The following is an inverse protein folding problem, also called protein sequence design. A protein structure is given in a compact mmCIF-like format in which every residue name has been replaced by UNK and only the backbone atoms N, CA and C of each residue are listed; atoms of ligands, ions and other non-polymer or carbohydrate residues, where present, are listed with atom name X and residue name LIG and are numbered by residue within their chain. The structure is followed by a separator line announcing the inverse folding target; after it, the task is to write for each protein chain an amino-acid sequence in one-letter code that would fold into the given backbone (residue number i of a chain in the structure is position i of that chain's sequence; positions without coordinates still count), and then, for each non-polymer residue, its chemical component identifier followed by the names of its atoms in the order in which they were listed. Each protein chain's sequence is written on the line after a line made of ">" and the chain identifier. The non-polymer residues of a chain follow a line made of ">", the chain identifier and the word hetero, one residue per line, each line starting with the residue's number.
data_IF_881493845304
#
_entry.id   IF_881493845304
#
_cell.length_a   1.000
_cell.length_b   1.000
_cell.length_c   1.000
_cell.angle_alpha   90.00
_cell.angle_beta   90.00
_cell.angle_gamma   90.00
#
_symmetry.space_group_name_H-M   'P 1'
#
loop_
_entity.id
_entity.type
_entity.pdbx_description
1 polymer ?
#
# COMPACT_ATOMS: atom_id res chain seq x y z
N UNK A 1 -20.51 -0.23 10.77
CA UNK A 1 -20.75 1.41 10.49
C UNK A 1 -20.12 2.21 9.15
N UNK A 2 -18.86 1.90 8.75
CA UNK A 2 -18.68 2.84 7.83
C UNK A 2 -19.39 1.93 6.62
N UNK A 3 -19.37 0.58 6.62
CA UNK A 3 -19.73 0.24 5.02
C UNK A 3 -21.90 0.34 4.97
N UNK A 4 -22.21 0.76 6.30
CA UNK A 4 -23.55 1.27 6.02
C UNK A 4 -23.95 2.58 5.79
N UNK A 5 -22.56 3.74 6.59
CA UNK A 5 -22.62 4.84 5.97
C UNK A 5 -22.30 5.12 3.81
N UNK A 6 -21.29 4.65 3.76
CA UNK A 6 -21.10 4.50 2.47
C UNK A 6 -22.41 3.74 1.58
N UNK A 7 -22.66 2.88 1.83
CA UNK A 7 -24.30 2.61 1.51
C UNK A 7 -25.59 3.11 1.51
N UNK A 8 -26.06 4.23 2.46
CA UNK A 8 -26.37 5.04 2.36
C UNK A 8 -26.33 6.28 1.65
N UNK A 9 -25.47 6.50 1.79
CA UNK A 9 -24.79 7.20 0.88
C UNK A 9 -25.33 7.30 -0.78
N UNK A 10 -24.46 5.83 -0.96
CA UNK A 10 -24.71 5.64 -3.06
C UNK A 10 -26.35 5.21 -3.00
N UNK A 11 -26.94 4.93 -1.91
CA UNK A 11 -28.70 4.89 -2.19
C UNK A 11 -29.14 5.86 -2.65
N UNK A 12 -29.05 6.83 -1.75
CA UNK A 12 -29.40 8.71 -1.68
C UNK A 12 -28.96 9.33 -2.99
N UNK A 13 -27.99 8.91 -3.55
CA UNK A 13 -27.23 8.99 -4.64
C UNK A 13 -28.00 8.64 -6.09
N UNK A 14 -29.42 7.69 -5.28
CA UNK A 14 -29.65 6.56 -6.44
C UNK A 14 -29.10 5.52 -7.01
N UNK A 15 -27.98 5.34 -6.25
CA UNK A 15 -26.78 3.91 -6.70
C UNK A 15 -27.08 2.84 -5.98
N UNK A 16 -27.81 0.87 -6.90
CA UNK A 16 -27.94 0.27 -5.99
C UNK A 16 -26.39 -0.59 -5.74
N UNK A 17 -26.05 0.08 -4.39
CA UNK A 17 -25.28 -0.79 -3.81
C UNK A 17 -25.19 -2.48 -3.22
N UNK A 18 -24.39 -2.96 -3.56
CA UNK A 18 -24.27 -4.87 -3.03
C UNK A 18 -22.97 -4.95 -2.33
N UNK A 19 -23.17 -4.95 -1.30
CA UNK A 19 -21.76 -5.23 -0.20
C UNK A 19 -21.46 -6.58 -0.45
N UNK A 20 -19.96 -6.75 -0.44
CA UNK A 20 -19.35 -7.90 -0.14
C UNK A 20 -18.28 -7.49 0.39
N UNK A 21 -18.70 -8.15 1.99
CA UNK A 21 -17.69 -8.36 2.82
C UNK A 21 -16.41 -9.40 2.79
N UNK A 22 -15.05 -8.93 3.23
CA UNK A 22 -14.36 -9.53 3.10
C UNK A 22 -13.40 -9.61 4.63
N UNK A 23 -13.01 -10.79 4.93
CA UNK A 23 -11.99 -10.63 6.34
C UNK A 23 -11.20 -9.68 6.18
N UNK A 24 -10.60 -9.50 7.39
CA UNK A 24 -9.50 -8.82 8.03
C UNK A 24 -8.06 -9.45 7.86
N UNK A 25 -7.35 -9.11 7.10
CA UNK A 25 -5.65 -9.79 7.66
C UNK A 25 -5.08 -9.92 5.78
N UNK A 26 -3.63 -9.90 5.34
CA UNK A 26 -3.17 -10.47 4.88
C UNK A 26 -3.58 -11.86 4.03
N UNK A 27 -3.65 -12.51 4.71
CA UNK A 27 -4.46 -14.17 3.94
C UNK A 27 -5.66 -13.76 3.50
N UNK A 28 -6.44 -12.57 3.38
CA UNK A 28 -7.30 -12.40 2.41
C UNK A 28 -7.08 -12.11 0.78
N UNK A 29 -5.94 -11.79 0.59
CA UNK A 29 -5.66 -11.61 -0.80
C UNK A 29 -4.96 -12.87 -1.05
N UNK A 30 -5.89 -13.98 -1.50
CA UNK A 30 -5.67 -15.31 -1.19
C UNK A 30 -6.76 -15.48 -2.99
N UNK A 31 -6.24 -16.68 -3.72
CA UNK A 31 -7.21 -17.56 -4.71
C UNK A 31 -8.38 -17.50 -4.71
N UNK A 32 -8.32 -18.36 -3.38
CA UNK A 32 -9.89 -18.49 -2.43
C UNK A 32 -10.51 -17.54 -2.22
N UNK A 33 -10.41 -16.49 -2.03
CA UNK A 33 -11.13 -15.15 -1.35
C UNK A 33 -11.61 -14.24 -2.82
N UNK A 34 -10.49 -14.28 -3.97
CA UNK A 34 -10.93 -13.80 -5.17
C UNK A 34 -11.69 -14.68 -5.51
N UNK A 35 -11.35 -16.02 -6.10
CA UNK A 35 -12.68 -16.30 -6.82
C UNK A 35 -14.15 -16.46 -6.05
N UNK A 36 -14.27 -16.65 -5.07
CA UNK A 36 -15.11 -16.40 -3.90
C UNK A 36 -16.14 -14.67 -4.59
N UNK A 37 -15.33 -13.62 -4.45
CA UNK A 37 -15.65 -11.90 -4.83
C UNK A 37 -16.09 -12.01 -6.23
N UNK A 38 -15.29 -13.37 -7.24
CA UNK A 38 -15.71 -13.20 -8.90
C UNK A 38 -17.41 -13.91 -9.17
N UNK A 39 -17.85 -14.83 -7.57
CA UNK A 39 -18.55 -15.07 -7.70
C UNK A 39 -20.07 -14.36 -7.21
N UNK A 40 -19.71 -13.64 -6.05
CA UNK A 40 -20.49 -12.48 -5.66
C UNK A 40 -20.92 -11.22 -6.43
N UNK A 41 -19.85 -11.13 -7.27
CA UNK A 41 -20.10 -10.13 -9.02
C UNK A 41 -21.00 -10.99 -9.28
N UNK A 42 -21.27 -11.85 -10.13
CA UNK A 42 -21.70 -12.77 -10.61
C UNK A 42 -23.48 -12.78 -10.27
N UNK A 43 -23.85 -13.15 -9.00
CA UNK A 43 -24.90 -13.45 -8.49
C UNK A 43 -25.22 -11.93 -8.45
N UNK A 44 -24.27 -10.77 -7.80
CA UNK A 44 -24.81 -9.26 -7.98
C UNK A 44 -25.64 -9.11 -9.75
N UNK A 45 -25.05 -10.21 -10.85
CA UNK A 45 -25.35 -9.65 -12.15
C UNK A 45 -24.51 -7.86 -12.38
N UNK A 46 -23.16 -7.86 -12.24
CA UNK A 46 -22.47 -6.92 -12.45
C UNK A 46 -22.38 -7.29 -14.23
N UNK A 47 -22.54 -5.77 -14.86
CA UNK A 47 -22.14 -5.51 -15.87
C UNK A 47 -20.68 -4.81 -16.18
N UNK A 48 -20.66 -4.40 -17.60
CA UNK A 48 -19.41 -3.66 -17.98
C UNK A 48 -19.83 -2.19 -17.80
N UNK A 49 -20.98 -1.88 -17.42
CA UNK A 49 -21.23 -0.43 -16.88
C UNK A 49 -21.43 -0.35 -14.96
N UNK A 50 -21.06 -1.23 -14.73
CA UNK A 50 -21.46 -1.39 -13.20
C UNK A 50 -19.62 -0.94 -12.75
N UNK A 51 -19.10 -0.68 -11.45
CA UNK A 51 -18.27 -0.01 -10.77
C UNK A 51 -18.29 -0.85 -9.34
N UNK A 52 -16.67 -1.61 -9.28
CA UNK A 52 -16.41 -1.82 -7.98
C UNK A 52 -16.41 -1.23 -7.05
N UNK A 53 -16.55 -0.62 -6.13
CA UNK A 53 -15.76 0.26 -5.03
C UNK A 53 -15.01 -0.63 -3.86
N UNK A 54 -14.34 -0.28 -3.97
CA UNK A 54 -12.96 -1.07 -2.63
C UNK A 54 -12.44 -0.10 -1.15
N UNK A 55 -13.87 -0.35 -0.87
CA UNK A 55 -13.40 0.30 0.85
C UNK A 55 -12.68 -0.63 1.80
N UNK A 56 -11.95 -0.05 1.83
CA UNK A 56 -10.79 -0.93 3.08
C UNK A 56 -9.14 -0.11 2.78
N UNK A 57 -8.53 -0.57 3.45
CA UNK A 57 -7.23 -0.81 3.25
C UNK A 57 -6.29 -1.57 1.98
N UNK A 58 -4.77 -1.69 1.96
CA UNK A 58 -4.02 -2.22 0.61
C UNK A 58 -4.71 -3.63 0.04
N UNK A 59 -4.98 -4.53 1.11
CA UNK A 59 -5.65 -5.52 0.86
C UNK A 59 -6.95 -5.65 0.09
N UNK A 60 -7.78 -4.71 1.00
CA UNK A 60 -9.02 -4.62 -0.08
C UNK A 60 -9.01 -4.17 -1.59
N UNK A 61 -7.82 -3.09 -1.50
CA UNK A 61 -8.05 -2.14 -2.89
C UNK A 61 -6.83 -3.28 -3.61
N UNK A 62 -5.97 -3.85 -3.45
CA UNK A 62 -5.65 -4.88 -4.22
C UNK A 62 -6.18 -6.37 -4.54
N UNK A 63 -7.38 -6.88 -3.83
CA UNK A 63 -8.21 -8.05 -4.28
C UNK A 63 -9.46 -7.10 -4.57
N UNK A 64 -10.00 -6.08 -4.89
CA UNK A 64 -10.75 -5.64 -5.10
C UNK A 64 -10.76 -5.10 -6.71
N UNK A 65 -9.08 -4.72 -6.54
CA UNK A 65 -8.99 -4.15 -7.83
C UNK A 65 -8.34 -4.99 -8.58
N UNK A 66 -8.02 -6.55 -8.30
CA UNK A 66 -7.69 -6.91 -9.20
C UNK A 66 -8.90 -8.18 -9.70
N UNK A 67 -10.25 -8.26 -8.88
CA UNK A 67 -11.24 -8.28 -9.39
C UNK A 67 -11.93 -7.72 -10.29
N UNK A 68 -11.96 -5.94 -10.45
CA UNK A 68 -12.20 -5.29 -11.32
C UNK A 68 -11.65 -5.24 -12.43
N UNK A 69 -10.10 -5.57 -12.74
CA UNK A 69 -9.57 -5.64 -13.80
C UNK A 69 -10.00 -6.90 -14.56
N UNK A 70 -10.56 -8.08 -14.06
CA UNK A 70 -10.45 -9.18 -14.87
C UNK A 70 -11.98 -9.62 -15.00
N UNK A 71 -12.82 -9.30 -14.35
CA UNK A 71 -14.70 -9.16 -13.90
C UNK A 71 -14.80 -8.36 -15.86
N UNK A 72 -15.25 -9.59 -16.48
CA UNK A 72 -15.84 -8.83 -17.76
C UNK A 72 -14.76 -8.40 -18.70
N UNK A 73 -13.37 -8.61 -18.16
CA UNK A 73 -12.18 -8.28 -18.82
C UNK A 73 -11.96 -6.83 -18.84
N UNK A 74 -12.14 -6.32 -17.24
CA UNK A 74 -12.19 -4.87 -16.51
C UNK A 74 -13.24 -4.25 -16.84
N UNK A 75 -13.77 -3.86 -15.47
CA UNK A 75 -14.73 -2.94 -15.26
C UNK A 75 -14.24 -1.38 -14.48
N UNK A 76 -14.91 -0.51 -14.01
CA UNK A 76 -14.89 0.70 -13.22
C UNK A 76 -14.25 0.06 -12.11
N UNK A 77 -13.20 0.45 -11.14
CA UNK A 77 -12.70 0.65 -10.20
C UNK A 77 -12.78 1.89 -9.26
N UNK A 78 -13.25 2.16 -8.41
CA UNK A 78 -12.76 3.15 -7.19
C UNK A 78 -12.40 3.02 -6.16
N UNK A 79 -11.41 2.96 -5.81
CA UNK A 79 -10.61 3.33 -4.74
C UNK A 79 -11.14 4.45 -3.26
N UNK A 80 -11.36 3.29 -1.78
CA UNK A 80 -11.66 4.39 -1.03
C UNK A 80 -10.98 4.02 0.16
N UNK A 81 -9.87 3.80 0.08
CA UNK A 81 -8.77 3.81 1.17
C UNK A 81 -9.31 4.34 2.59
N UNK A 82 -9.24 3.37 3.70
CA UNK A 82 -9.07 3.95 4.63
C UNK A 82 -8.10 3.80 6.17
N UNK A 83 -6.99 3.20 5.27
CA UNK A 83 -5.77 3.02 6.46
C UNK A 83 -4.55 4.27 5.72
N UNK A 84 -3.96 4.76 6.60
CA UNK A 84 -2.68 5.96 6.40
C UNK A 84 -1.79 5.37 4.78
N UNK A 85 -1.42 3.87 5.01
CA UNK A 85 -0.75 3.21 4.29
C UNK A 85 -1.60 3.36 2.98
N UNK A 86 -2.90 3.32 2.77
CA UNK A 86 -3.37 2.78 1.53
C UNK A 86 -3.96 4.23 0.85
N UNK A 87 -4.03 5.03 1.74
CA UNK A 87 -4.42 6.54 1.67
C UNK A 87 -3.06 6.93 0.74
N UNK A 88 -1.72 7.04 1.08
CA UNK A 88 -0.62 7.47 0.45
C UNK A 88 0.25 6.85 -0.66
N UNK A 89 -0.07 5.39 -0.25
CA UNK A 89 0.73 4.41 -1.25
C UNK A 89 -0.49 3.61 -2.04
N UNK A 90 -0.38 2.43 -1.40
CA UNK A 90 -1.50 1.53 -1.98
C UNK A 90 -2.73 1.83 -3.51
N UNK A 91 -3.63 2.77 -2.99
CA UNK A 91 -4.67 3.39 -3.37
C UNK A 91 -4.30 3.75 -5.42
N UNK A 92 -3.03 4.09 -5.33
CA UNK A 92 -2.75 5.19 -6.35
C UNK A 92 -1.91 4.71 -6.90
N UNK A 93 -1.52 4.22 -8.37
CA UNK A 93 -1.07 3.57 -9.57
C UNK A 93 -1.10 2.45 -9.74
N UNK A 94 -2.57 1.93 -9.78
CA UNK A 94 -3.02 0.27 -10.17
C UNK A 94 -2.61 -0.58 -10.18
N UNK A 95 -1.33 -0.56 -9.50
CA UNK A 95 -1.30 -1.70 -9.04
C UNK A 95 -1.90 -3.12 -8.22
N UNK A 96 -2.47 -4.23 -8.47
CA UNK A 96 -3.93 -4.64 -8.15
C UNK A 96 -3.16 -6.06 -8.13
N UNK A 97 -3.40 -7.11 -7.09
CA UNK A 97 -3.04 -8.78 -6.85
C UNK A 97 -3.41 -9.27 -5.89
N UNK A 98 -2.93 -10.97 -5.85
CA UNK A 98 -3.34 -11.54 -4.76
C UNK A 98 -2.03 -12.14 -4.90
N UNK A 99 -1.68 -12.77 -3.54
CA UNK A 99 -0.85 -13.75 -2.90
C UNK A 99 -0.85 -15.40 -3.29
N UNK A 100 0.00 -15.92 -3.99
CA UNK A 100 0.22 -17.37 -3.84
C UNK A 100 1.05 -17.85 -2.82
N UNK A 101 0.50 -19.13 -2.30
CA UNK A 101 1.68 -19.34 -1.16
C UNK A 101 3.49 -19.28 -1.52
N UNK A 102 3.48 -19.22 -3.01
CA UNK A 102 5.04 -19.09 -3.23
C UNK A 102 5.86 -17.26 -3.21
N UNK A 103 4.72 -16.31 -2.96
CA UNK A 103 4.77 -15.16 -2.22
C UNK A 103 3.92 -14.37 -2.46
N UNK A 104 3.94 -12.91 -2.06
CA UNK A 104 3.20 -11.83 -2.12
C UNK A 104 3.04 -11.46 -3.61
N UNK A 105 1.92 -10.99 -4.18
CA UNK A 105 1.39 -9.51 -5.35
C UNK A 105 2.17 -10.75 -6.40
N UNK A 106 2.04 -11.46 -6.61
CA UNK A 106 2.65 -12.55 -7.84
C UNK A 106 1.35 -12.68 -9.02
N UNK A 107 0.23 -12.80 -8.85
CA UNK A 107 -0.85 -12.82 -9.40
C UNK A 107 -1.56 -11.33 -9.57
N UNK A 108 -1.27 -10.23 -10.50
CA UNK A 108 -2.13 -8.98 -10.63
C UNK A 108 -1.93 -8.79 -12.15
N UNK A 109 -2.77 -7.48 -11.86
CA UNK A 109 -3.02 -6.55 -12.95
C UNK A 109 -2.63 -5.44 -12.32
N UNK A 110 -2.27 -4.00 -13.47
CA UNK A 110 -2.15 -3.06 -13.82
C UNK A 110 -3.68 -2.34 -13.91
N UNK A 111 -4.48 -1.65 -13.26
CA UNK A 111 -5.50 -1.61 -13.21
C UNK A 111 -5.81 -0.19 -12.44
N UNK A 112 -5.82 1.17 -13.14
CA UNK A 112 -6.06 2.47 -12.66
C UNK A 112 -7.49 2.84 -12.07
N UNK A 113 -7.86 3.04 -11.37
CA UNK A 113 -8.92 3.23 -10.56
C UNK A 113 -9.52 4.83 -11.34
N UNK A 114 -10.89 4.82 -11.29
CA UNK A 114 -11.77 6.13 -12.23
C UNK A 114 -11.66 6.94 -11.16
N UNK A 115 -11.50 6.83 -9.61
CA UNK A 115 -11.31 7.55 -9.17
C UNK A 115 -10.77 7.11 -7.50
N UNK A 116 -10.18 7.99 -6.61
CA UNK A 116 -10.03 7.18 -5.13
C UNK A 116 -10.09 8.58 -4.52
N UNK A 117 -11.30 7.86 -3.15
CA UNK A 117 -11.49 9.04 -2.73
C UNK A 117 -11.01 8.34 -1.09
N UNK A 118 -9.96 9.99 -0.41
CA UNK A 118 -9.40 9.89 0.25
C UNK A 118 -10.59 11.04 1.70
N UNK A 119 -11.07 10.13 2.68
CA UNK A 119 -11.64 10.79 4.01
C UNK A 119 -10.35 10.84 4.88
N UNK A 120 -10.08 12.07 5.53
CA UNK A 120 -8.82 11.80 6.34
C UNK A 120 -9.50 11.50 7.71
N UNK A 121 -10.88 11.42 8.00
CA UNK A 121 -11.52 11.45 8.86
C UNK A 121 -11.05 9.86 9.32
N UNK A 122 -11.33 9.16 8.46
CA UNK A 122 -11.28 7.50 8.50
C UNK A 122 -9.93 7.20 9.28
N UNK A 123 -8.99 8.12 9.23
CA UNK A 123 -7.46 7.76 10.19
C UNK A 123 -8.22 8.42 11.78
N UNK A 124 -8.87 8.85 12.01
CA UNK A 124 -9.56 8.81 13.62
C UNK A 124 -9.78 7.38 14.73
N UNK A 125 -9.89 6.58 13.81
CA UNK A 125 -10.77 5.25 14.10
C UNK A 125 -9.74 3.96 13.82
N UNK A 126 -8.52 4.57 12.88
CA UNK A 126 -7.38 3.61 13.06
C UNK A 126 -6.76 3.23 14.29
N UNK A 127 -6.46 2.00 14.68
CA UNK A 127 -5.67 1.44 15.62
C UNK A 127 -3.62 2.62 15.43
N UNK A 128 -3.14 2.90 16.24
CA UNK A 128 -2.26 3.24 16.27
C UNK A 128 -1.13 2.74 15.67
N UNK A 129 -0.87 1.17 15.83
CA UNK A 129 -0.25 0.69 14.89
C UNK A 129 0.17 0.62 13.01
N UNK A 130 -1.62 0.33 13.06
CA UNK A 130 -1.77 0.60 11.47
C UNK A 130 -1.58 1.84 11.10
N UNK A 131 -1.41 3.02 12.03
CA UNK A 131 -1.23 4.13 11.52
C UNK A 131 0.44 4.60 11.26
N UNK A 132 1.27 4.35 12.33
CA UNK A 132 2.77 4.27 12.14
C UNK A 132 2.97 3.11 11.21
N UNK A 133 2.18 1.83 11.17
CA UNK A 133 2.63 1.83 9.70
C UNK A 133 2.69 2.26 8.49
N UNK A 134 1.66 3.08 8.14
CA UNK A 134 1.36 4.17 7.08
C UNK A 134 2.50 4.53 6.93
N UNK A 135 3.02 5.13 8.40
CA UNK A 135 3.68 6.80 8.42
C UNK A 135 5.12 6.29 7.76
N UNK A 136 5.44 4.89 7.33
CA UNK A 136 7.09 4.73 7.18
C UNK A 136 6.84 4.92 5.55
N UNK A 137 5.52 4.66 4.78
CA UNK A 137 5.11 5.29 3.09
C UNK A 137 5.52 6.58 3.12
N UNK A 138 4.65 7.45 3.59
CA UNK A 138 4.58 8.67 4.31
C UNK A 138 6.34 9.57 4.12
N UNK A 139 7.28 8.86 4.84
CA UNK A 139 8.17 9.41 5.45
C UNK A 139 8.71 8.68 3.88
N UNK A 140 8.75 7.72 3.45
CA UNK A 140 9.78 7.13 2.47
C UNK A 140 9.37 8.10 1.17
N UNK A 141 8.31 8.35 0.79
CA UNK A 141 8.01 9.65 -0.14
C UNK A 141 8.16 11.05 -0.11
N UNK A 142 9.06 11.40 1.03
CA UNK A 142 9.02 12.82 1.70
C UNK A 142 10.76 12.46 1.27
N UNK A 143 11.23 11.83 1.99
CA UNK A 143 12.87 11.54 1.35
C UNK A 143 13.21 11.40 0.31
N UNK A 144 12.31 11.34 -0.87
CA UNK A 144 12.32 11.04 -2.23
C UNK A 144 12.06 12.10 -2.59
N UNK A 145 11.23 12.52 -2.78
CA UNK A 145 10.41 13.62 -3.47
C UNK A 145 10.25 14.61 -2.98
N UNK A 146 10.03 15.05 -1.58
CA UNK A 146 9.82 16.19 -0.61
C UNK A 146 10.24 16.51 0.35
N UNK A 147 11.26 17.97 0.78
CA UNK A 147 11.90 18.39 1.76
C UNK A 147 11.23 19.01 2.70
N UNK A 148 10.13 19.40 2.02
CA UNK A 148 9.70 20.33 3.46
C UNK A 148 8.42 19.59 3.94
N UNK A 149 8.01 18.17 3.07
CA UNK A 149 6.91 17.23 3.86
C UNK A 149 8.29 16.58 4.77
N UNK A 150 9.30 15.83 4.60
CA UNK A 150 9.95 15.15 5.16
C UNK A 150 10.73 16.36 6.49
N UNK A 151 10.41 17.38 6.57
CA UNK A 151 10.88 18.38 7.90
C UNK A 151 9.28 18.52 8.76
N UNK A 152 8.62 18.62 8.21
CA UNK A 152 7.38 18.61 8.70
C UNK A 152 6.72 17.08 9.13
N UNK A 153 7.04 15.67 8.72
CA UNK A 153 6.75 14.73 9.39
C UNK A 153 7.63 14.63 10.52
N UNK A 154 9.09 15.09 9.80
CA UNK A 154 10.46 14.85 11.45
C UNK A 154 10.13 15.94 12.32
N UNK A 155 9.54 17.09 12.04
CA UNK A 155 9.28 17.96 13.42
C UNK A 155 7.50 17.26 14.42
N UNK A 156 6.81 16.63 13.61
CA UNK A 156 5.47 16.70 14.14
C UNK A 156 4.91 15.02 14.42
N UNK A 157 6.01 14.07 13.95
CA UNK A 157 5.76 12.60 14.53
C UNK A 157 4.47 12.11 13.91
N UNK A 158 3.63 11.44 14.60
CA UNK A 158 2.26 10.54 14.35
C UNK A 158 1.36 12.10 14.78
N UNK A 159 1.58 13.29 14.73
CA UNK A 159 0.96 14.25 15.22
C UNK A 159 1.02 15.07 14.06
N UNK A 160 0.99 14.34 12.61
CA UNK A 160 1.26 15.99 11.31
C UNK A 160 0.05 15.79 11.01
N UNK A 161 -0.19 17.26 10.17
CA UNK A 161 -1.17 17.67 9.51
C UNK A 161 -1.61 16.54 8.56
N UNK A 162 -2.73 15.95 8.58
CA UNK A 162 -3.46 14.79 7.83
C UNK A 162 -3.76 15.91 6.30
N UNK A 163 -4.31 17.78 6.37
CA UNK A 163 -4.18 17.83 5.13
C UNK A 163 -3.41 18.62 4.44
N UNK A 164 -2.03 18.50 5.31
CA UNK A 164 -0.93 18.61 4.29
C UNK A 164 -0.44 17.08 3.94
N UNK A 165 0.21 16.71 4.55
CA UNK A 165 0.23 15.06 4.50
C UNK A 165 -0.19 14.40 3.71
N UNK A 166 -0.97 14.14 3.24
CA UNK A 166 -1.71 13.01 2.13
C UNK A 166 -1.76 13.82 0.86
N UNK A 167 -2.55 14.56 0.45
CA UNK A 167 -2.17 15.46 -0.62
C UNK A 167 -0.96 15.46 -1.38
N UNK A 168 0.18 15.92 -0.47
CA UNK A 168 1.68 15.90 -0.85
C UNK A 168 1.55 14.00 -1.22
N UNK A 169 1.93 13.29 -0.50
CA UNK A 169 2.21 12.14 -0.74
C UNK A 169 1.29 12.00 -1.94
N UNK A 170 0.36 11.88 -2.52
CA UNK A 170 -0.44 11.85 -3.08
C UNK A 170 -0.17 12.24 -4.52
N UNK A 171 0.23 13.42 -4.85
CA UNK A 171 0.64 14.26 -5.47
C UNK A 171 2.21 13.43 -5.67
N UNK A 172 3.15 13.32 -5.05
CA UNK A 172 4.33 12.92 -5.16
C UNK A 172 4.41 11.25 -6.09
N UNK A 173 3.04 10.43 -5.31
CA UNK A 173 2.85 9.29 -6.50
C UNK A 173 2.76 9.19 -7.91
N UNK A 174 1.39 10.40 -7.90
CA UNK A 174 1.07 10.15 -8.94
C UNK A 174 1.70 10.68 -9.98
N UNK A 175 2.97 11.90 -9.83
CA UNK A 175 3.81 12.19 -10.82
C UNK A 175 4.94 11.34 -10.82
N UNK A 176 5.02 10.32 -9.86
CA UNK A 176 6.02 9.18 -10.42
C UNK A 176 5.22 8.17 -11.22
N UNK A 177 3.78 7.87 -11.05
CA UNK A 177 3.26 6.92 -12.07
C UNK A 177 3.02 7.59 -13.04
N UNK A 178 2.71 8.89 -13.87
CA UNK A 178 2.31 9.78 -14.45
C UNK A 178 3.88 9.47 -15.30
N UNK A 179 5.00 9.19 -14.83
CA UNK A 179 6.12 9.14 -15.76
C UNK A 179 6.33 7.72 -15.72
N UNK A 180 6.14 7.04 -15.01
CA UNK A 180 6.44 5.61 -15.65
C UNK A 180 5.06 4.89 -14.89
N UNK A 181 4.30 4.30 -15.84
CA UNK A 181 2.73 3.86 -15.49
C UNK A 181 3.25 2.11 -15.12
N UNK A 182 4.12 1.36 -15.51
CA UNK A 182 4.43 0.31 -15.47
C UNK A 182 5.41 -0.36 -14.63
N UNK A 183 6.09 0.46 -14.09
CA UNK A 183 6.93 0.32 -12.84
C UNK A 183 8.74 0.13 -13.38
N UNK A 184 8.94 0.28 -14.55
CA UNK A 184 9.98 -0.40 -15.69
C UNK A 184 11.10 0.66 -15.63
N UNK A 185 11.30 1.55 -15.15
CA UNK A 185 12.45 3.43 -14.85
C UNK A 185 12.12 3.38 -13.41
N UNK A 186 11.93 5.33 -13.34
CA UNK A 186 11.96 5.96 -12.76
C UNK A 186 10.92 5.78 -11.47
N UNK A 187 9.77 4.97 -11.52
CA UNK A 187 8.78 4.41 -10.50
C UNK A 187 9.34 3.75 -9.51
N UNK A 188 10.27 3.19 -9.64
CA UNK A 188 11.10 1.44 -9.09
C UNK A 188 12.02 3.19 -7.29
N UNK A 189 12.17 3.92 -7.87
CA UNK A 189 12.78 4.81 -6.62
C UNK A 189 11.64 5.06 -5.49
N UNK A 190 10.42 4.42 -5.73
CA UNK A 190 9.24 3.84 -4.84
C UNK A 190 10.06 2.75 -3.92
N UNK A 191 11.14 1.71 -4.55
CA UNK A 191 11.03 0.73 -3.68
C UNK A 191 12.28 1.09 -2.63
N UNK A 192 12.42 2.45 -2.43
CA UNK A 192 13.76 2.41 -1.34
C UNK A 192 13.45 2.04 -0.31
N UNK A 193 14.08 1.14 0.28
CA UNK A 193 14.00 0.32 1.98
C UNK A 193 13.42 -1.25 1.56
N UNK A 194 12.50 -1.52 0.10
CA UNK A 194 11.57 -2.51 -0.09
C UNK A 194 12.43 -3.52 0.26
N UNK A 195 13.67 -3.75 -0.46
CA UNK A 195 14.51 -4.96 -0.59
C UNK A 195 14.58 -5.67 0.25
N UNK A 196 15.43 -4.74 1.72
CA UNK A 196 15.34 -5.13 2.94
C UNK A 196 14.74 -5.22 3.35
N UNK A 197 13.11 -4.44 3.32
CA UNK A 197 11.99 -4.64 4.10
C UNK A 197 11.40 -5.82 3.66
N UNK A 198 11.11 -6.33 2.71
CA UNK A 198 10.44 -8.02 2.36
C UNK A 198 11.54 -8.82 2.51
N UNK A 199 12.94 -8.97 2.85
CA UNK A 199 13.72 -9.89 3.15
C UNK A 199 13.19 -10.27 4.84
N UNK A 200 12.86 -8.90 5.57
CA UNK A 200 12.93 -8.49 7.35
C UNK A 200 11.08 -9.57 7.04
N UNK A 201 10.22 -9.11 6.85
CA UNK A 201 8.85 -9.67 6.45
C UNK A 201 9.12 -11.16 5.98
N UNK A 202 9.67 -11.75 4.96
CA UNK A 202 9.83 -13.07 4.91
C UNK A 202 10.52 -13.80 6.14
N UNK A 203 11.43 -13.04 7.17
CA UNK A 203 11.80 -13.85 8.00
C UNK A 203 11.61 -13.64 9.25
N UNK A 204 10.61 -12.84 9.00
CA UNK A 204 9.60 -12.91 10.13
C UNK A 204 8.67 -14.18 10.44
N UNK A 205 8.28 -14.39 8.98
CA UNK A 205 7.06 -15.27 8.76
C UNK A 205 5.88 -14.38 8.74
N UNK A 206 6.17 -12.82 8.31
CA UNK A 206 4.90 -11.89 7.95
C UNK A 206 4.50 -11.34 9.43
N UNK A 207 5.24 -11.56 10.57
CA UNK A 207 4.34 -11.09 11.76
C UNK A 207 5.36 -9.47 11.76
N UNK A 208 5.85 -9.06 11.23
CA UNK A 208 6.51 -7.41 11.05
C UNK A 208 6.10 -6.88 10.20
N UNK A 209 4.98 -6.11 10.55
CA UNK A 209 4.14 -5.59 9.47
C UNK A 209 4.82 -4.82 8.24
N UNK A 210 4.73 -3.89 7.20
CA UNK A 210 4.97 -3.92 5.76
C UNK A 210 5.95 -2.66 6.18
N UNK A 211 5.26 -1.62 6.76
CA UNK A 211 5.79 -0.03 6.79
C UNK A 211 7.11 0.04 7.81
N UNK A 212 6.33 -0.92 9.12
CA UNK A 212 7.92 -1.40 10.17
C UNK A 212 8.78 -2.09 9.39
N UNK A 213 8.80 -2.97 8.29
CA UNK A 213 10.06 -3.77 7.86
C UNK A 213 10.47 -2.56 6.52
N UNK A 214 9.61 -1.61 6.13
CA UNK A 214 10.09 -0.52 5.08
C UNK A 214 10.82 0.36 5.95
N UNK A 215 10.62 0.13 6.90
CA UNK A 215 11.44 1.62 8.03
C UNK A 215 12.86 1.28 8.43
N UNK A 216 12.89 -0.22 8.84
CA UNK A 216 14.07 -0.81 8.95
C UNK A 216 14.53 -0.37 7.54
N UNK A 217 14.64 -0.77 6.58
CA UNK A 217 15.03 -1.09 5.10
C UNK A 217 15.76 -0.09 4.76
N UNK A 218 14.74 1.18 5.33
CA UNK A 218 15.10 2.80 4.91
C UNK A 218 15.59 3.54 5.64
N UNK A 219 16.10 3.08 7.27
CA UNK A 219 17.06 3.30 7.69
C UNK A 219 18.75 2.59 7.43
N UNK A 220 18.11 1.16 6.94
CA UNK A 220 19.75 0.32 6.63
C UNK A 220 20.06 1.37 5.11
N UNK A 221 19.30 1.62 3.99
CA UNK A 221 19.52 2.10 3.14
C UNK A 221 20.22 3.51 3.62
N UNK A 222 19.81 4.64 4.52
CA UNK A 222 20.13 5.84 4.60
C UNK A 222 21.47 5.70 5.19
N UNK A 223 22.06 4.40 6.48
CA UNK A 223 22.88 4.53 6.98
C UNK A 223 23.83 4.35 5.69
N UNK A 224 24.35 3.20 4.96
CA UNK A 224 24.81 2.91 3.53
C UNK A 224 25.15 4.34 2.94
N UNK A 225 23.79 4.85 2.39
CA UNK A 225 24.20 5.78 1.28
C UNK A 225 23.88 7.07 1.46
N UNK A 226 23.35 7.79 2.33
CA UNK A 226 23.24 9.10 3.02
C UNK A 226 23.86 9.97 3.70
N UNK A 227 24.27 10.93 3.70
CA UNK A 227 24.88 12.14 4.28
C UNK A 227 23.84 12.18 5.84
N UNK A 228 22.82 12.48 5.70
CA UNK A 228 22.02 12.77 6.56
C UNK A 228 21.18 11.18 7.20
N UNK A 229 21.89 10.56 7.09
CA UNK A 229 21.16 9.28 7.69
C UNK A 229 21.21 9.54 9.27
N UNK A 230 21.48 10.40 10.28
CA UNK A 230 21.16 10.63 11.52
C UNK A 230 19.85 10.97 11.45
N UNK A 231 19.63 11.87 10.73
CA UNK A 231 17.92 12.69 10.93
C UNK A 231 16.93 11.78 9.92
N UNK A 232 17.36 11.00 8.97
CA UNK A 232 15.98 10.20 9.00
C UNK A 232 15.62 8.90 10.01
N UNK A 233 17.17 8.67 10.34
CA UNK A 233 16.76 7.85 11.48
C UNK A 233 15.69 8.70 13.03
N UNK A 234 16.36 10.00 12.81
CA UNK A 234 15.46 10.31 14.52
C UNK A 234 14.17 10.60 13.99
N UNK A 235 13.39 10.72 12.42
CA UNK A 235 12.32 10.71 11.82
C UNK A 235 11.50 9.90 12.15
N UNK A 236 12.13 8.26 11.60
CA UNK A 236 11.58 7.36 11.87
C UNK A 236 10.97 6.91 13.25
N UNK A 237 12.31 7.11 14.18
CA UNK A 237 11.84 6.93 15.73
C UNK A 237 10.82 7.61 16.56
N UNK A 238 10.79 8.83 15.74
CA UNK A 238 9.76 9.81 16.19
C UNK A 238 8.36 9.86 15.50
N UNK A 239 8.44 8.74 14.71
CA UNK A 239 7.00 8.80 14.21
C UNK A 239 6.69 7.18 14.88
N UNK A 240 7.35 6.55 15.48
CA UNK A 240 7.21 5.67 16.58
C UNK A 240 7.09 4.09 15.66
N UNK A 241 8.79 4.32 14.52
CA UNK A 241 8.70 3.00 13.73
C UNK A 241 10.33 3.19 14.20
N UNK A 242 10.36 0.83 13.67
CA UNK A 242 11.87 0.86 13.99
C UNK A 242 12.32 1.10 13.05
N UNK A 243 14.29 1.17 13.81
CA UNK A 243 14.59 1.66 12.71
C UNK A 243 16.35 0.46 12.53
N UNK A 244 15.99 -0.71 13.50
CA UNK A 244 17.04 -2.18 13.54
C UNK A 244 16.46 -3.15 13.62
N UNK A 245 16.55 -4.35 13.16
CA UNK A 245 16.30 -5.61 12.88
C UNK A 245 17.43 -6.81 13.65
N UNK A 246 17.06 -7.58 14.44
CA UNK A 246 17.37 -8.88 15.02
C UNK A 246 18.23 -9.72 13.70
N UNK A 247 17.92 -9.64 12.47
CA UNK A 247 18.34 -10.77 11.74
C UNK A 247 20.00 -10.08 11.17
N UNK A 248 20.70 -10.80 10.91
CA UNK A 248 21.78 -10.62 10.62
C UNK A 248 22.05 -9.94 8.89
N UNK A 249 23.01 -9.75 8.73
CA UNK A 249 23.80 -9.02 7.38
C UNK A 249 23.29 -10.38 6.24
N UNK A 250 23.98 -11.73 6.85
CA UNK A 250 23.60 -12.58 5.97
C UNK A 250 22.37 -12.89 5.71
N UNK A 251 21.56 -13.13 6.27
CA UNK A 251 20.36 -13.72 6.01
C UNK A 251 19.35 -13.07 5.72
N UNK A 252 19.48 -11.33 6.23
CA UNK A 252 19.11 -10.22 5.26
C UNK A 252 19.43 -10.27 3.06
N UNK A 253 20.15 -10.63 3.44
CA UNK A 253 21.32 -10.49 2.16
C UNK A 253 20.80 -11.85 1.15
N UNK A 254 20.36 -13.22 1.95
CA UNK A 254 19.86 -14.85 1.19
C UNK A 254 18.74 -14.51 0.96
N UNK A 255 17.83 -13.83 1.75
CA UNK A 255 16.46 -13.85 1.47
C UNK A 255 16.06 -12.93 0.58
N UNK A 256 17.23 -11.42 0.52
CA UNK A 256 17.09 -10.70 -0.46
C UNK A 256 17.47 -10.92 -1.92
N UNK A 257 18.21 -12.33 -2.24
CA UNK A 257 18.48 -12.72 -3.11
C UNK A 257 17.57 -13.94 -3.81
N UNK A 258 16.98 -14.10 -2.75
CA UNK A 258 15.78 -15.65 -2.87
C UNK A 258 14.97 -14.93 -3.86
N UNK A 259 13.93 -13.18 -3.46
CA UNK A 259 13.44 -12.65 -3.74
C UNK A 259 13.17 -11.97 -5.49
N UNK A 260 14.81 -11.51 -5.47
CA UNK A 260 15.18 -11.33 -7.09
C UNK A 260 15.16 -12.08 -7.62
N UNK A 261 15.95 -13.44 -7.58
CA UNK A 261 15.68 -14.70 -8.32
C UNK A 261 13.73 -15.11 -9.12
N UNK A 262 13.15 -14.98 -7.96
CA UNK A 262 11.55 -15.16 -8.42
C UNK A 262 11.23 -14.15 -8.80
N UNK A 263 11.83 -13.03 -8.89
CA UNK A 263 11.25 -11.71 -9.88
C UNK A 263 11.74 -11.66 -11.28
N UNK A 264 12.76 -12.34 -11.63
CA UNK A 264 13.31 -12.56 -12.62
C UNK A 264 14.45 -10.96 -12.85
N UNK A 265 14.42 -10.44 -11.62
CA UNK A 265 15.47 -9.31 -12.26
C UNK A 265 16.85 -9.39 -11.79
N UNK A 266 18.00 -8.75 -13.08
CA UNK A 266 19.05 -9.12 -13.02
C UNK A 266 19.63 -8.95 -11.16
N UNK A 267 20.69 -9.79 -10.54
CA UNK A 267 21.19 -9.57 -9.89
C UNK A 267 22.34 -8.80 -9.80
N UNK A 268 22.23 -7.65 -9.55
CA UNK A 268 23.79 -6.27 -9.80
C UNK A 268 23.87 -5.79 -8.65
#
# INVERSE_FOLDING_TARGET
>A
LLLERACRALRAAGVRAVPAILPAGEETKSLAQYAALLHKLAEAGLTRADTVVALGGGVIGDLAGFAAATWLRGIRLVQVPTTLLAMVDSSVGGKTAIDLPEGKNLVGAFHQPAAVVCDPQLLDTLPPAILRDGCAEALKTAVLFDPDLFSHLAARGTDFDRMTVLPRCVACKRDAVCADEFDRGARQLLNLGHTAGHAIETLSGYRIAHGHAVAIGLAIMARAFCRDAAEIEAALIKLGLPTRTEFSPERLTQAALADKKRTGKPTT
#
